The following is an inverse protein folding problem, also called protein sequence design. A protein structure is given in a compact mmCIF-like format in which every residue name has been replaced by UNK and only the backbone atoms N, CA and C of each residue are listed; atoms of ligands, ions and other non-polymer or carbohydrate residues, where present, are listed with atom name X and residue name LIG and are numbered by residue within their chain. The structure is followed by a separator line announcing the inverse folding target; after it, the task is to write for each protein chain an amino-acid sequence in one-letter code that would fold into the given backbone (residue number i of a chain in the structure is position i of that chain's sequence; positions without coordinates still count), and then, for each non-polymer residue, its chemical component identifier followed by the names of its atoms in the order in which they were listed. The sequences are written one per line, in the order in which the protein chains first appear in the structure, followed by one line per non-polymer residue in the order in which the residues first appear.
data_IF_278724501620
#
_entry.id   IF_278724501620
#
_cell.length_a   1.000
_cell.length_b   1.000
_cell.length_c   1.000
_cell.angle_alpha   90.00
_cell.angle_beta   90.00
_cell.angle_gamma   90.00
#
_symmetry.space_group_name_H-M   'P 1'
#
loop_
_entity.id
_entity.type
_entity.pdbx_description
1 polymer ?
#
# COMPACT_ATOMS: atom_id res chain seq x y z
N UNK A 1 5.81 50.25 -3.73
CA UNK A 1 4.73 49.78 -2.80
C UNK A 1 4.72 50.28 -1.24
N UNK A 2 3.71 50.83 -0.53
CA UNK A 2 3.36 51.49 0.76
C UNK A 2 3.35 50.43 1.88
N UNK A 3 3.44 49.22 2.17
CA UNK A 3 3.54 48.10 2.64
C UNK A 3 3.79 47.07 2.60
N UNK A 4 5.07 46.93 3.28
CA UNK A 4 5.88 45.44 3.42
C UNK A 4 4.99 44.04 4.38
N UNK A 5 3.99 43.08 3.75
CA UNK A 5 3.48 42.28 4.76
C UNK A 5 4.14 41.17 5.34
N UNK A 6 5.33 40.89 4.49
CA UNK A 6 6.41 39.77 5.15
C UNK A 6 7.51 39.87 4.62
N UNK A 7 8.61 40.01 5.43
CA UNK A 7 10.11 39.82 4.89
C UNK A 7 10.63 38.36 5.48
N UNK A 8 11.52 37.62 4.84
CA UNK A 8 12.30 36.68 4.99
C UNK A 8 13.73 37.30 5.55
N UNK A 9 14.10 37.12 6.85
CA UNK A 9 15.42 37.77 7.56
C UNK A 9 15.84 36.75 8.04
N UNK A 10 17.31 36.23 7.07
CA UNK A 10 18.63 35.52 7.18
C UNK A 10 19.31 35.62 8.59
N UNK A 11 19.67 35.48 9.76
CA UNK A 11 20.82 35.78 10.61
C UNK A 11 21.98 34.68 10.30
N UNK A 12 23.23 35.46 10.93
CA UNK A 12 25.11 34.69 11.06
C UNK A 12 25.05 33.57 11.61
N UNK A 13 24.28 33.95 12.81
CA UNK A 13 24.32 33.06 14.33
C UNK A 13 23.01 32.11 14.24
N UNK A 14 22.91 31.08 14.57
CA UNK A 14 21.70 30.03 15.12
C UNK A 14 21.03 30.30 16.15
N UNK A 15 21.78 31.02 17.13
CA UNK A 15 21.90 30.97 18.48
C UNK A 15 21.30 32.48 18.20
N UNK A 16 21.50 33.52 17.71
CA UNK A 16 20.77 34.46 17.51
C UNK A 16 19.31 34.70 16.64
N UNK A 17 18.86 33.69 16.52
CA UNK A 17 17.44 33.33 15.80
C UNK A 17 16.63 33.35 16.44
N UNK A 18 16.42 33.15 18.19
CA UNK A 18 15.43 33.03 18.91
C UNK A 18 15.64 34.42 19.71
N UNK A 19 16.48 35.06 19.84
CA UNK A 19 16.47 36.53 20.54
C UNK A 19 15.82 37.74 19.06
N UNK A 20 16.22 37.43 18.28
CA UNK A 20 16.22 38.13 17.49
C UNK A 20 14.04 37.53 17.31
N UNK A 21 13.64 36.80 17.44
CA UNK A 21 11.92 36.34 17.12
C UNK A 21 11.72 36.54 18.48
N UNK A 22 11.74 36.89 19.73
CA UNK A 22 11.66 37.72 20.62
C UNK A 22 11.49 39.04 20.51
N UNK A 23 12.63 39.53 20.05
CA UNK A 23 12.60 41.49 19.71
C UNK A 23 11.82 41.41 18.85
N UNK A 24 11.43 40.68 17.73
CA UNK A 24 10.67 41.17 16.78
C UNK A 24 9.15 41.14 17.36
N UNK A 25 8.74 39.89 18.38
CA UNK A 25 7.14 39.58 18.83
C UNK A 25 7.06 40.63 20.09
N UNK A 26 7.99 41.09 20.66
CA UNK A 26 7.70 42.46 21.69
C UNK A 26 7.86 43.48 21.15
N UNK A 27 7.98 44.00 19.92
CA UNK A 27 8.15 45.24 19.27
C UNK A 27 6.88 46.07 19.82
N UNK A 28 7.38 47.13 20.58
CA UNK A 28 5.76 47.59 20.78
C UNK A 28 5.45 48.79 20.15
N UNK A 29 6.17 49.38 19.03
CA UNK A 29 5.17 50.63 17.99
C UNK A 29 4.64 49.87 16.80
N UNK A 30 4.80 48.32 16.70
CA UNK A 30 4.14 47.86 15.51
C UNK A 30 3.64 46.56 15.97
N UNK A 31 2.87 45.78 15.88
CA UNK A 31 2.57 44.51 15.99
C UNK A 31 2.96 43.04 14.59
N UNK A 32 4.40 43.04 15.09
CA UNK A 32 5.19 42.12 14.31
C UNK A 32 5.04 40.41 15.04
N UNK A 33 4.91 40.02 14.21
CA UNK A 33 4.78 38.23 13.91
C UNK A 33 6.47 37.64 13.38
N UNK A 34 7.25 37.36 14.49
CA UNK A 34 8.80 36.53 13.88
C UNK A 34 8.33 35.00 14.19
N UNK A 35 7.80 34.44 13.06
CA UNK A 35 7.99 32.85 13.00
C UNK A 35 8.91 32.09 12.27
N UNK A 36 10.15 31.04 12.59
CA UNK A 36 10.64 30.36 12.20
C UNK A 36 10.13 29.40 11.22
N UNK A 37 10.31 29.50 9.82
CA UNK A 37 9.83 28.80 9.17
C UNK A 37 10.53 27.38 8.72
N UNK A 38 11.45 27.31 9.08
CA UNK A 38 12.37 25.85 8.82
C UNK A 38 11.64 25.03 10.61
N UNK A 39 11.35 25.52 11.55
CA UNK A 39 10.92 24.73 12.49
C UNK A 39 9.44 24.26 12.39
N UNK A 40 8.63 25.83 11.94
CA UNK A 40 7.11 25.08 11.76
C UNK A 40 6.64 24.15 10.39
N UNK A 41 7.91 24.42 9.37
CA UNK A 41 7.76 23.11 8.55
C UNK A 41 8.49 21.88 9.36
N UNK A 42 9.31 22.10 9.84
CA UNK A 42 9.53 20.41 10.39
C UNK A 42 8.54 19.95 11.22
N UNK A 43 7.56 20.55 12.07
CA UNK A 43 6.88 19.84 12.84
C UNK A 43 5.56 19.61 11.58
N UNK A 44 5.25 20.45 10.80
CA UNK A 44 4.30 19.82 9.70
C UNK A 44 5.01 18.18 8.92
N UNK A 45 6.14 18.08 8.82
CA UNK A 45 6.48 17.39 8.54
C UNK A 45 6.37 15.81 9.11
N UNK A 46 6.92 16.60 10.48
CA UNK A 46 6.81 15.45 11.21
C UNK A 46 5.52 15.02 11.77
N UNK A 47 4.04 15.68 11.43
CA UNK A 47 3.03 15.11 11.64
C UNK A 47 2.56 14.07 10.59
N UNK A 48 2.97 15.02 9.34
CA UNK A 48 2.64 13.99 8.23
C UNK A 48 3.23 12.57 7.86
N UNK A 49 4.41 12.66 8.00
CA UNK A 49 5.85 11.45 8.41
C UNK A 49 4.92 10.74 9.33
N UNK A 50 4.63 10.63 10.32
CA UNK A 50 3.80 9.96 11.49
C UNK A 50 2.34 9.39 11.06
N UNK A 51 1.53 10.13 9.91
CA UNK A 51 0.66 9.95 9.68
C UNK A 51 0.60 9.11 8.48
N UNK A 52 1.85 9.36 7.61
CA UNK A 52 2.62 8.15 7.02
C UNK A 52 3.00 7.06 7.16
N UNK A 53 3.66 6.75 7.88
CA UNK A 53 4.07 5.56 8.77
C UNK A 53 2.94 4.82 9.17
N UNK A 54 1.92 5.22 9.98
CA UNK A 54 0.94 4.66 10.08
C UNK A 54 -0.22 3.86 9.49
N UNK A 55 -0.04 4.75 8.25
CA UNK A 55 -1.10 4.24 6.71
C UNK A 55 -0.09 2.61 6.69
N UNK A 56 1.06 3.24 6.55
CA UNK A 56 1.97 2.14 5.98
C UNK A 56 1.89 1.14 6.75
N UNK A 57 1.77 1.06 8.04
CA UNK A 57 1.58 -0.13 8.96
C UNK A 57 0.28 -0.60 8.81
N UNK A 58 -1.01 -0.22 8.82
CA UNK A 58 -2.06 -0.20 8.21
C UNK A 58 -1.93 -1.14 6.95
N UNK A 59 -2.09 -0.78 5.71
CA UNK A 59 -1.48 -1.39 4.57
C UNK A 59 -0.83 -2.46 5.01
N UNK A 60 0.32 -2.73 4.98
CA UNK A 60 0.92 -3.87 5.19
C UNK A 60 0.19 -4.79 6.15
N UNK A 61 -0.40 -4.37 6.97
CA UNK A 61 -1.76 -5.74 7.40
C UNK A 61 -2.70 -5.43 6.56
N UNK A 62 -3.26 -5.15 6.17
CA UNK A 62 -4.38 -5.56 5.01
C UNK A 62 -3.94 -6.57 4.23
N UNK A 63 -2.52 -5.96 3.60
CA UNK A 63 -2.64 -7.33 2.57
C UNK A 63 -1.99 -8.50 3.07
N UNK A 64 -1.02 -8.88 4.49
CA UNK A 64 -1.02 -10.01 5.17
C UNK A 64 -2.49 -10.27 5.24
N UNK A 65 -3.70 -10.12 6.17
CA UNK A 65 -4.46 -10.39 5.75
C UNK A 65 -5.38 -10.50 5.05
N UNK A 66 -5.25 -10.13 3.86
CA UNK A 66 -5.78 -10.55 2.49
C UNK A 66 -5.22 -11.51 2.05
N UNK A 67 -3.25 -11.94 2.16
CA UNK A 67 -2.75 -13.04 1.57
C UNK A 67 -3.46 -14.13 2.53
N UNK A 68 -3.38 -14.33 4.02
CA UNK A 68 -3.84 -15.54 4.92
C UNK A 68 -5.53 -16.01 4.12
N UNK A 69 -6.00 -14.78 3.86
CA UNK A 69 -7.28 -15.19 3.37
C UNK A 69 -7.49 -15.70 2.33
N UNK A 70 -6.81 -15.23 0.81
CA UNK A 70 -6.49 -16.19 -0.21
C UNK A 70 -5.59 -17.94 -0.27
N UNK A 71 -4.77 -17.48 1.35
CA UNK A 71 -4.59 -19.05 1.46
C UNK A 71 -5.64 -19.58 1.99
N UNK A 72 -6.54 -19.35 2.98
CA UNK A 72 -7.44 -20.39 3.22
C UNK A 72 -8.23 -20.42 2.35
N UNK A 73 -9.04 -19.79 1.42
CA UNK A 73 -10.12 -19.87 0.58
C UNK A 73 -9.22 -21.44 -0.67
N UNK A 74 -8.00 -21.26 -1.49
CA UNK A 74 -7.26 -21.50 -1.76
C UNK A 74 -7.26 -23.19 -0.85
N UNK A 75 -6.86 -23.30 0.24
CA UNK A 75 -6.69 -24.48 1.39
C UNK A 75 -7.90 -25.41 1.15
N UNK A 76 -9.29 -24.71 1.19
CA UNK A 76 -10.70 -24.90 1.14
C UNK A 76 -11.18 -25.27 -0.23
N UNK A 77 -11.14 -25.28 -0.96
CA UNK A 77 -10.95 -25.20 -2.68
C UNK A 77 -10.67 -26.67 -2.53
N UNK A 78 -9.29 -26.57 -2.24
CA UNK A 78 -8.80 -27.88 -2.72
C UNK A 78 -9.14 -29.11 -1.85
N UNK A 79 -9.63 -29.56 -0.74
CA UNK A 79 -10.63 -30.21 -0.01
C UNK A 79 -12.03 -30.18 -0.73
N UNK A 80 -12.75 -29.31 -1.64
CA UNK A 80 -13.84 -29.78 -2.05
C UNK A 80 -13.73 -30.61 -3.42
N UNK A 81 -12.57 -29.80 -4.22
CA UNK A 81 -12.52 -30.27 -5.54
C UNK A 81 -11.51 -32.05 -5.78
N UNK A 82 -11.53 -32.10 -4.06
CA UNK A 82 -10.06 -33.39 -3.68
C UNK A 82 -10.52 -35.00 -5.13
N UNK A 83 -11.79 -35.08 -5.08
CA UNK A 83 -12.26 -35.72 -6.11
C UNK A 83 -11.97 -35.54 -7.67
N UNK A 84 -12.30 -34.45 -7.82
CA UNK A 84 -11.83 -33.94 -9.45
C UNK A 84 -10.88 -34.47 -9.81
N UNK A 85 -9.86 -34.08 -8.49
CA UNK A 85 -8.46 -34.03 -8.95
C UNK A 85 -7.76 -35.45 -9.05
N UNK A 86 -8.82 -36.53 -8.27
CA UNK A 86 -8.11 -37.64 -8.43
C UNK A 86 -8.30 -38.48 -9.31
N UNK A 87 -10.13 -37.80 -10.43
CA UNK A 87 -10.11 -37.90 -11.79
C UNK A 87 -8.81 -38.06 -12.91
N UNK A 88 -8.78 -36.84 -12.82
CA UNK A 88 -7.29 -36.08 -13.61
C UNK A 88 -6.32 -37.06 -12.95
N UNK A 89 -5.91 -37.36 -12.47
CA UNK A 89 -4.84 -38.43 -12.36
C UNK A 89 -4.90 -39.39 -12.87
N UNK A 90 -6.10 -40.14 -12.62
CA UNK A 90 -6.54 -41.17 -13.09
C UNK A 90 -6.55 -41.23 -14.95
N UNK A 91 -6.49 -40.00 -15.40
CA UNK A 91 -6.30 -39.66 -17.04
C UNK A 91 -4.81 -39.24 -16.84
N UNK A 92 -4.20 -39.04 -16.24
CA UNK A 92 -2.59 -38.61 -16.31
C UNK A 92 -2.13 -37.85 -16.27
N UNK A 93 -2.72 -36.76 -15.19
CA UNK A 93 -2.37 -35.31 -15.14
C UNK A 93 -0.95 -35.26 -14.59
N UNK A 94 0.05 -34.69 -14.69
CA UNK A 94 0.90 -34.48 -13.37
C UNK A 94 0.52 -33.70 -12.46
N UNK A 95 1.12 -34.05 -11.56
CA UNK A 95 0.98 -32.99 -10.29
C UNK A 95 1.36 -31.50 -10.15
N UNK A 96 2.37 -31.71 -11.05
CA UNK A 96 2.95 -30.16 -11.60
C UNK A 96 1.90 -29.55 -12.26
N UNK A 97 0.85 -29.98 -13.05
CA UNK A 97 -0.62 -29.08 -13.61
C UNK A 97 -1.08 -28.83 -12.70
N UNK A 98 -1.64 -29.16 -11.45
CA UNK A 98 -2.36 -29.11 -10.82
C UNK A 98 -1.32 -27.68 -9.69
N UNK A 99 -0.47 -27.94 -9.27
CA UNK A 99 0.10 -26.76 -8.82
C UNK A 99 0.38 -25.48 -9.44
N UNK A 100 0.74 -25.67 -11.20
CA UNK A 100 0.66 -24.60 -11.75
C UNK A 100 -0.78 -23.83 -11.89
N UNK A 101 -2.10 -24.09 -12.39
CA UNK A 101 -3.49 -24.09 -11.62
C UNK A 101 -3.68 -23.01 -10.55
N UNK A 102 -3.05 -24.10 -9.55
CA UNK A 102 -3.26 -22.76 -8.14
C UNK A 102 -2.67 -21.97 -8.49
N UNK A 103 -1.27 -21.38 -8.53
CA UNK A 103 -0.28 -20.68 -8.26
C UNK A 103 -1.00 -19.25 -9.88
N UNK A 104 -1.64 -19.95 -10.92
CA UNK A 104 -2.26 -19.07 -11.94
C UNK A 104 -3.71 -18.83 -10.88
N UNK A 105 -4.05 -19.55 -10.44
CA UNK A 105 -5.49 -18.56 -10.26
C UNK A 105 -5.31 -17.58 -9.26
N UNK A 106 -4.26 -17.99 -7.85
CA UNK A 106 -3.71 -16.80 -6.92
C UNK A 106 -3.32 -15.30 -7.67
N UNK A 107 -2.36 -15.61 -8.62
CA UNK A 107 -1.74 -14.74 -9.75
C UNK A 107 -3.06 -13.78 -10.60
N UNK A 108 -3.74 -14.64 -10.62
CA UNK A 108 -5.43 -13.88 -11.42
C UNK A 108 -6.18 -13.07 -10.86
N UNK A 109 -6.20 -14.15 -9.42
CA UNK A 109 -7.01 -12.76 -8.01
C UNK A 109 -6.42 -11.46 -7.74
N UNK A 110 -5.15 -11.77 -7.41
CA UNK A 110 -3.69 -10.85 -6.94
C UNK A 110 -4.26 -9.42 -8.27
N UNK A 111 -3.79 -10.11 -9.14
CA UNK A 111 -4.23 -9.00 -10.56
C UNK A 111 -5.64 -8.60 -10.50
N UNK A 112 -6.68 -8.49 -10.42
CA UNK A 112 -7.60 -8.42 -11.08
C UNK A 112 -8.24 -7.46 -9.77
N UNK A 113 -7.42 -8.14 -8.33
CA UNK A 113 -7.71 -6.85 -7.07
C UNK A 113 -6.84 -6.06 -7.10
N UNK A 114 -5.82 -6.18 -7.94
CA UNK A 114 -5.00 -4.54 -7.81
C UNK A 114 -5.49 -4.20 -8.93
N UNK A 115 -5.65 -4.79 -10.12
CA UNK A 115 -6.49 -3.67 -11.16
C UNK A 115 -7.90 -3.06 -10.33
N UNK A 116 -8.59 -3.99 -9.99
CA UNK A 116 -10.28 -3.06 -9.30
C UNK A 116 -9.61 -1.48 -8.05
N UNK A 117 -8.61 -2.33 -7.48
CA UNK A 117 -8.08 -1.36 -6.39
C UNK A 117 -7.67 -0.51 -7.19
N UNK A 118 -6.91 -0.06 -7.88
CA UNK A 118 -6.33 0.94 -9.19
C UNK A 118 -7.55 1.75 -9.71
N UNK A 119 -8.30 1.11 -10.25
CA UNK A 119 -9.94 2.23 -10.65
C UNK A 119 -10.62 2.29 -9.14
N UNK A 120 -10.51 1.97 -8.22
CA UNK A 120 -11.42 2.70 -7.17
C UNK A 120 -10.79 3.93 -6.79
N UNK A 121 -9.24 3.89 -6.45
CA UNK A 121 -8.21 5.25 -6.36
C UNK A 121 -8.75 6.25 -7.13
N UNK A 122 -8.76 5.88 -8.25
CA UNK A 122 -8.91 6.74 -9.48
C UNK A 122 -10.63 7.43 -9.34
N UNK A 123 -11.27 6.64 -9.30
CA UNK A 123 -12.45 6.74 -9.09
C UNK A 123 -13.18 7.43 -7.79
N UNK A 124 -12.40 7.18 -6.92
CA UNK A 124 -12.28 8.01 -5.48
C UNK A 124 -11.70 9.64 -5.67
N UNK A 125 -10.59 9.25 -6.68
CA UNK A 125 -10.02 10.97 -6.67
C UNK A 125 -10.28 12.02 -7.68
N UNK A 126 -11.18 10.95 -8.38
CA UNK A 126 -11.95 11.79 -9.58
C UNK A 126 -13.60 12.47 -8.94
N UNK A 127 -13.95 11.59 -8.06
CA UNK A 127 -15.08 12.03 -7.31
C UNK A 127 -14.89 13.48 -6.05
N UNK A 128 -13.62 13.19 -5.29
CA UNK A 128 -13.34 13.89 -4.21
C UNK A 128 -12.72 14.76 -4.17
N UNK A 129 -11.93 15.13 -5.36
CA UNK A 129 -10.96 16.56 -5.78
C UNK A 129 -11.66 17.55 -6.08
N UNK A 130 -12.77 17.53 -6.36
CA UNK A 130 -13.43 18.93 -6.91
C UNK A 130 -14.12 19.87 -5.13
N UNK A 131 -14.63 18.42 -4.52
CA UNK A 131 -14.95 18.76 -2.98
C UNK A 131 -13.90 19.19 -2.24
N UNK A 132 -12.84 18.49 -2.37
CA UNK A 132 -11.41 18.28 -1.65
C UNK A 132 -11.19 20.26 -1.78
N UNK A 133 -11.31 20.51 -3.49
CA UNK A 133 -10.65 21.64 -3.61
C UNK A 133 -11.48 22.86 -3.35
N UNK A 134 -12.80 22.65 -3.58
CA UNK A 134 -13.77 23.65 -2.69
C UNK A 134 -13.78 23.99 -1.48
N UNK A 135 -13.25 22.61 -0.35
CA UNK A 135 -13.30 22.75 1.17
C UNK A 135 -12.23 23.24 1.72
N UNK A 136 -11.16 22.79 1.25
CA UNK A 136 -9.48 23.42 1.83
C UNK A 136 -8.62 23.78 0.68
N UNK A 137 -8.89 24.00 -0.18
CA UNK A 137 -8.03 24.56 -1.10
C UNK A 137 -7.18 23.54 -1.80
N UNK A 138 -6.66 22.60 -1.51
CA UNK A 138 -6.00 21.40 -1.51
C UNK A 138 -6.09 21.07 -3.02
N UNK A 139 -5.08 21.16 -4.36
CA UNK A 139 -5.23 20.56 -5.28
C UNK A 139 -4.51 19.59 -5.98
N UNK A 140 -5.59 18.37 -5.69
CA UNK A 140 -5.14 17.11 -5.99
C UNK A 140 -4.87 16.54 -7.68
N UNK A 141 -3.38 16.31 -7.76
CA UNK A 141 -3.57 16.60 -9.34
C UNK A 141 -3.79 15.06 -9.76
N UNK A 142 -4.36 14.37 -10.47
CA UNK A 142 -4.46 13.02 -10.66
C UNK A 142 -3.45 12.44 -11.94
N UNK A 143 -2.32 12.23 -11.51
CA UNK A 143 -1.20 11.84 -12.54
C UNK A 143 -1.09 10.05 -12.80
N UNK A 144 -0.85 9.25 -14.04
CA UNK A 144 -0.50 8.03 -14.26
C UNK A 144 0.39 7.54 -12.84
N UNK A 145 0.05 6.39 -12.73
CA UNK A 145 1.01 5.81 -11.70
C UNK A 145 2.29 6.02 -12.04
N UNK A 146 3.13 6.23 -10.81
CA UNK A 146 4.63 6.15 -10.42
C UNK A 146 5.26 5.02 -10.64
N UNK A 147 5.90 4.77 -11.21
CA UNK A 147 7.22 3.82 -11.35
C UNK A 147 7.23 2.84 -10.27
N UNK A 148 7.27 3.51 -8.75
CA UNK A 148 7.25 3.26 -7.38
C UNK A 148 6.15 2.19 -7.35
N UNK A 149 5.05 3.00 -7.67
CA UNK A 149 3.61 2.39 -7.28
C UNK A 149 3.14 1.11 -7.97
N UNK A 150 3.48 0.99 -9.33
CA UNK A 150 3.86 -0.38 -10.20
C UNK A 150 4.70 -1.09 -9.47
N UNK A 151 5.75 -0.88 -8.91
CA UNK A 151 6.86 -1.56 -8.05
C UNK A 151 6.22 -2.41 -6.99
N UNK A 152 5.49 -1.10 -6.08
CA UNK A 152 4.42 -2.11 -5.18
C UNK A 152 3.37 -3.43 -5.39
N UNK A 153 3.10 -3.07 -6.45
CA UNK A 153 1.65 -3.62 -7.22
C UNK A 153 2.40 -4.96 -7.68
N UNK A 154 3.54 -4.98 -7.73
CA UNK A 154 4.33 -6.40 -8.61
C UNK A 154 4.46 -7.17 -7.51
N UNK A 155 4.89 -6.01 -6.15
CA UNK A 155 5.91 -7.02 -5.21
C UNK A 155 4.30 -7.49 -4.56
N UNK A 156 3.11 -6.68 -4.24
CA UNK A 156 1.82 -7.74 -3.91
C UNK A 156 1.53 -8.80 -4.80
N UNK A 157 1.42 -8.75 -5.90
CA UNK A 157 1.00 -10.10 -7.18
C UNK A 157 2.34 -11.12 -6.71
N UNK A 158 3.51 -10.57 -6.61
CA UNK A 158 4.33 -11.87 -6.43
C UNK A 158 4.49 -12.56 -4.96
N UNK A 159 3.71 -11.50 -4.35
CA UNK A 159 3.63 -12.26 -2.69
C UNK A 159 2.48 -13.09 -2.33
N UNK A 160 1.67 -12.56 -3.65
CA UNK A 160 0.18 -13.87 -3.39
C UNK A 160 0.70 -14.87 -4.10
N UNK A 161 1.62 -14.78 -5.21
CA UNK A 161 1.74 -16.09 -5.62
C UNK A 161 3.07 -16.69 -4.94
N UNK A 162 3.65 -16.44 -4.25
CA UNK A 162 4.65 -17.50 -2.99
C UNK A 162 4.17 -17.67 -2.19
N UNK A 163 2.99 -16.71 -1.73
CA UNK A 163 1.94 -17.04 -0.59
C UNK A 163 1.12 -18.40 -0.97
N UNK A 164 0.67 -18.84 -1.89
CA UNK A 164 -0.13 -19.83 -2.53
C UNK A 164 0.77 -20.77 -3.25
N UNK A 165 1.86 -20.58 -3.27
CA UNK A 165 3.22 -21.87 -3.15
C UNK A 165 2.96 -22.69 -2.23
N UNK A 166 2.38 -22.46 -0.76
CA UNK A 166 2.49 -23.09 0.14
C UNK A 166 1.49 -24.07 0.23
N UNK A 167 0.14 -23.96 -0.51
CA UNK A 167 -0.86 -24.84 -0.43
C UNK A 167 -0.72 -25.55 -1.32
N UNK A 168 -0.09 -25.19 -2.15
CA UNK A 168 0.40 -25.90 -3.80
C UNK A 168 0.95 -27.05 -3.54
N UNK A 169 1.86 -26.55 -2.87
CA UNK A 169 2.83 -27.77 -2.21
C UNK A 169 2.66 -28.71 -1.56
N UNK A 170 1.58 -28.41 -0.83
CA UNK A 170 0.86 -29.47 -0.01
C UNK A 170 -0.10 -30.19 -0.53
N UNK A 171 -0.82 -29.79 -1.27
CA UNK A 171 -1.55 -29.88 -2.78
C UNK A 171 -0.57 -31.90 -3.70
N UNK A 172 0.70 -31.09 -3.64
CA UNK A 172 1.51 -32.00 -4.86
C UNK A 172 2.04 -33.30 -3.73
N UNK A 173 2.13 -32.99 -2.83
CA UNK A 173 2.54 -34.12 -1.63
C UNK A 173 1.54 -35.17 -1.55
N UNK A 174 0.12 -34.13 -1.37
CA UNK A 174 -0.84 -35.48 -1.06
C UNK A 174 -0.98 -35.97 -2.10
N UNK A 175 -1.00 -35.43 -3.31
CA UNK A 175 -1.58 -36.69 -4.32
C UNK A 175 -0.30 -37.15 -4.27
N UNK A 176 0.77 -37.22 -4.57
CA UNK A 176 2.15 -38.25 -4.90
C UNK A 176 1.80 -39.64 -3.78
N UNK A 177 1.14 -38.94 -2.60
CA UNK A 177 0.95 -39.96 -1.52
C UNK A 177 0.18 -40.97 -2.12
N UNK A 178 -1.15 -40.77 -2.77
CA UNK A 178 -2.31 -41.33 -2.97
C UNK A 178 -1.96 -41.97 -3.78
N UNK A 179 -1.41 -41.63 -4.88
CA UNK A 179 -0.84 -42.42 -5.88
C UNK A 179 0.14 -44.16 -5.59
N UNK A 180 0.37 -44.10 -4.37
CA UNK A 180 0.77 -45.26 -3.76
C UNK A 180 0.02 -46.46 -3.38
N UNK A 181 -1.11 -46.26 -2.91
CA UNK A 181 -1.80 -47.05 -1.89
C UNK A 181 -2.97 -47.19 -3.22
N UNK A 182 -2.42 -48.62 -3.39
CA UNK A 182 -3.78 -49.21 -4.37
C UNK A 182 -4.52 -50.25 -3.03
N UNK A 183 -5.51 -49.19 -3.28
CA UNK A 183 -6.44 -49.93 -1.63
C UNK A 183 -7.53 -50.93 -1.96
N UNK A 184 -7.27 -52.06 -1.48
CA UNK A 184 -7.65 -53.67 -1.84
C UNK A 184 -9.16 -52.98 -1.14
#
# INVERSE_FOLDING_TARGET
PTAITAALVGVKSRLQIFGLQRWINEYPEEPLLAILPGVALQELWQIVGLAETALLAVSVMVVVTALLGMMAMIFSSLNERRREMAIWRAMGARPATILGLLVLEAVLMATLGALLGLALVYAGLALGQPWIDATYGIWLPITAPTAQEGAVLAVVIVAAALASLFPALRAYRLSLADGMTVRN
#
